data_IF_050973366290
#
_entry.id   IF_050973366290
#
_cell.length_a   1.000
_cell.length_b   1.000
_cell.length_c   1.000
_cell.angle_alpha   90.00
_cell.angle_beta   90.00
_cell.angle_gamma   90.00
#
_symmetry.space_group_name_H-M   'P 1'
#
loop_
_entity.id
_entity.type
_entity.pdbx_description
1 polymer ?
#
# COMPACT_ATOMS: atom_id res chain seq x y z
N UNK A 1 13.14 17.51 -1.94
CA UNK A 1 13.56 17.81 -1.16
C UNK A 1 13.02 17.86 0.33
N UNK A 2 11.56 18.64 0.77
CA UNK A 2 11.61 18.90 1.85
C UNK A 2 10.59 17.90 2.90
N UNK A 3 9.95 17.36 1.46
CA UNK A 3 8.75 15.82 2.26
C UNK A 3 10.11 15.31 2.72
N UNK A 4 11.15 14.54 2.12
CA UNK A 4 12.01 13.34 2.73
C UNK A 4 12.84 14.10 4.26
N UNK A 5 13.08 15.22 4.00
CA UNK A 5 13.76 15.76 5.16
C UNK A 5 12.38 15.72 6.33
N UNK A 6 11.58 15.86 6.45
CA UNK A 6 10.27 15.81 7.25
C UNK A 6 10.44 14.02 7.46
N UNK A 7 10.23 13.42 6.73
CA UNK A 7 10.23 11.93 6.76
C UNK A 7 11.52 11.29 7.84
N UNK A 8 12.58 11.94 7.56
CA UNK A 8 13.36 11.82 8.49
C UNK A 8 13.73 12.58 9.89
N UNK A 9 12.85 13.17 10.28
CA UNK A 9 12.29 13.79 11.45
C UNK A 9 12.00 13.24 12.70
N UNK A 10 10.83 12.72 11.21
CA UNK A 10 9.56 12.07 12.43
C UNK A 10 8.40 11.03 11.83
N UNK A 11 8.36 9.93 12.12
CA UNK A 11 7.05 9.27 11.43
C UNK A 11 6.07 9.94 10.06
N UNK A 12 6.04 9.80 9.32
CA UNK A 12 5.54 10.71 8.18
C UNK A 12 4.40 9.88 7.45
N UNK A 13 3.38 9.97 7.19
CA UNK A 13 2.25 9.77 5.97
C UNK A 13 2.89 10.45 4.90
N UNK A 14 2.96 10.25 4.11
CA UNK A 14 3.20 11.21 2.67
C UNK A 14 2.11 11.09 1.78
N UNK A 15 1.35 12.11 1.43
CA UNK A 15 0.01 12.29 0.75
C UNK A 15 0.62 12.17 -0.85
N UNK A 16 0.85 11.96 -2.04
CA UNK A 16 1.01 12.47 -3.16
C UNK A 16 0.38 12.49 -4.15
N UNK A 17 -0.39 12.55 -5.14
CA UNK A 17 -0.77 12.14 -6.75
C UNK A 17 0.23 11.24 -7.11
N UNK A 18 -0.21 9.90 -7.95
CA UNK A 18 0.45 8.83 -8.61
C UNK A 18 1.34 9.78 -9.44
N UNK A 19 2.54 9.22 -9.63
CA UNK A 19 3.71 9.18 -10.50
C UNK A 19 4.55 10.56 -10.12
N UNK A 20 3.69 11.10 -9.00
CA UNK A 20 4.95 12.38 -7.85
C UNK A 20 6.08 11.92 -7.24
N UNK A 21 6.43 11.04 -7.66
CA UNK A 21 8.19 10.14 -6.92
C UNK A 21 8.13 9.97 -5.79
N UNK A 22 6.98 9.26 -4.94
CA UNK A 22 6.75 8.44 -3.94
C UNK A 22 7.85 7.33 -3.70
N UNK A 23 8.11 6.96 -4.54
CA UNK A 23 9.32 6.08 -4.57
C UNK A 23 11.15 6.67 -4.29
N UNK A 24 10.84 7.84 -5.26
CA UNK A 24 12.33 8.30 -5.19
C UNK A 24 12.42 9.34 -3.75
N UNK A 25 11.38 9.45 -2.93
CA UNK A 25 11.20 9.89 -1.80
C UNK A 25 12.02 8.74 -0.30
N UNK A 26 10.83 8.16 -0.96
CA UNK A 26 10.98 6.43 -0.36
C UNK A 26 12.52 5.86 -0.49
N UNK A 27 13.41 6.07 -1.47
CA UNK A 27 14.98 5.89 -1.83
C UNK A 27 15.59 6.91 -1.07
N UNK A 28 15.55 8.26 -1.06
CA UNK A 28 16.04 8.99 0.14
C UNK A 28 16.16 8.66 0.95
N UNK A 29 14.85 8.52 1.79
CA UNK A 29 15.29 8.02 3.65
C UNK A 29 15.72 7.14 3.98
N UNK A 30 15.47 6.15 2.93
CA UNK A 30 16.02 4.55 2.87
C UNK A 30 18.17 4.58 2.80
N UNK A 31 18.70 5.58 1.91
CA UNK A 31 19.63 5.78 1.98
C UNK A 31 20.08 6.55 3.33
N UNK A 32 19.39 7.58 3.89
CA UNK A 32 19.93 7.85 4.91
C UNK A 32 20.01 6.69 6.55
N UNK A 33 18.89 5.60 6.10
CA UNK A 33 18.61 5.22 6.95
C UNK A 33 19.32 3.59 7.16
N UNK A 34 19.91 3.75 6.21
CA UNK A 34 20.78 2.41 5.99
C UNK A 34 21.50 2.05 7.19
N UNK A 35 22.15 3.15 7.46
CA UNK A 35 23.50 2.89 8.40
C UNK A 35 23.22 2.46 9.79
N UNK A 36 21.50 2.91 9.86
CA UNK A 36 21.27 2.91 11.20
C UNK A 36 20.63 1.13 11.52
N UNK A 37 20.23 0.53 10.71
CA UNK A 37 19.74 -0.58 10.83
C UNK A 37 18.91 -1.34 9.39
N UNK A 38 18.23 -1.81 9.39
CA UNK A 38 17.71 -2.97 8.24
C UNK A 38 16.46 -1.80 7.77
N UNK A 39 16.24 -2.50 6.85
CA UNK A 39 14.79 -1.19 6.00
C UNK A 39 13.99 -2.59 5.66
N UNK A 40 12.50 -2.12 5.70
CA UNK A 40 11.29 -3.12 5.41
C UNK A 40 10.30 -2.23 4.33
N UNK A 41 10.32 -2.49 3.20
CA UNK A 41 9.54 -1.77 2.63
C UNK A 41 8.29 -2.99 2.22
N UNK A 42 6.90 -2.95 2.23
CA UNK A 42 5.98 -3.11 2.08
C UNK A 42 5.03 -2.64 0.86
N UNK A 43 4.63 -3.44 0.08
CA UNK A 43 3.81 -3.24 -1.30
C UNK A 43 2.40 -3.95 -0.95
N UNK A 44 1.89 -3.95 -1.29
CA UNK A 44 0.15 -4.96 -1.20
C UNK A 44 -0.56 -6.02 -2.25
N UNK A 45 0.83 -5.59 -3.11
CA UNK A 45 0.95 -7.14 -4.06
C UNK A 45 1.82 -7.06 -4.48
N UNK A 46 2.02 -8.29 -4.84
CA UNK A 46 3.40 -9.41 -5.82
C UNK A 46 3.75 -8.22 -6.62
N UNK A 47 2.70 -7.77 -7.99
CA UNK A 47 3.60 -6.61 -8.86
C UNK A 47 4.36 -5.61 -8.15
N UNK A 48 3.25 -4.97 -6.99
CA UNK A 48 4.11 -3.63 -7.05
C UNK A 48 5.29 -3.64 -5.64
N UNK A 49 5.19 -4.99 -5.29
CA UNK A 49 6.63 -5.46 -4.84
C UNK A 49 7.80 -5.74 -5.59
N UNK A 50 7.34 -6.42 -6.55
CA UNK A 50 8.40 -6.74 -7.42
C UNK A 50 8.71 -5.30 -8.63
N UNK A 51 8.28 -4.49 -8.58
CA UNK A 51 8.28 -3.54 -9.20
C UNK A 51 9.37 -2.48 -7.99
N UNK A 52 8.91 -2.36 -6.64
CA UNK A 52 9.79 -1.64 -5.41
C UNK A 52 11.09 -2.11 -5.85
N UNK A 53 11.08 -3.65 -5.40
CA UNK A 53 12.21 -4.23 -5.54
C UNK A 53 13.51 -4.30 -6.83
N UNK A 54 13.02 -4.54 -7.98
CA UNK A 54 13.41 -4.10 -9.02
C UNK A 54 14.08 -2.36 -9.29
N UNK A 55 13.43 -1.66 -8.79
CA UNK A 55 13.83 -0.10 -8.55
C UNK A 55 14.78 -0.10 -7.68
N UNK A 56 14.96 -0.32 -6.60
CA UNK A 56 15.76 -0.47 -5.78
C UNK A 56 16.86 -1.34 -5.86
N UNK A 57 17.32 -2.20 -6.52
CA UNK A 57 17.96 -3.00 -7.08
C UNK A 57 19.28 -2.08 -7.64
N UNK A 58 18.16 -1.03 -8.43
CA UNK A 58 18.68 -0.23 -9.82
C UNK A 58 19.70 0.71 -9.09
N UNK A 59 19.31 1.31 -8.11
CA UNK A 59 19.98 2.55 -7.10
C UNK A 59 20.04 2.24 -5.99
N UNK A 60 20.76 1.62 -5.13
CA UNK A 60 21.19 1.34 -4.22
C UNK A 60 22.66 0.05 -4.08
N UNK A 61 23.05 0.36 -3.28
CA UNK A 61 24.57 0.10 -3.64
C UNK A 61 24.11 -0.84 -2.30
N UNK A 62 23.54 -1.61 -2.15
CA UNK A 62 23.09 -2.60 -1.23
C UNK A 62 22.11 -4.13 -1.34
N UNK A 63 22.26 -5.09 -0.80
CA UNK A 63 21.59 -6.34 -1.02
C UNK A 63 20.17 -5.67 -0.84
N UNK A 64 19.19 -5.82 -1.97
CA UNK A 64 17.69 -5.93 -1.63
C UNK A 64 17.13 -7.68 -2.14
N UNK A 65 16.34 -7.89 -1.03
CA UNK A 65 15.51 -9.17 -1.06
C UNK A 65 14.06 -8.76 -1.28
N UNK A 66 13.39 -9.38 -1.97
CA UNK A 66 12.08 -9.55 -2.11
C UNK A 66 11.46 -10.94 -1.53
N UNK A 67 10.16 -10.60 -0.65
CA UNK A 67 10.16 -11.84 -0.52
C UNK A 67 8.21 -11.97 -0.45
N UNK A 68 7.90 -13.08 -0.97
CA UNK A 68 6.79 -12.84 -1.38
C UNK A 68 6.23 -14.20 -1.12
N UNK A 69 4.70 -14.58 -1.21
CA UNK A 69 4.52 -15.93 -0.91
C UNK A 69 4.69 -16.89 -1.40
N UNK A 70 5.24 -16.96 -2.93
CA UNK A 70 6.16 -17.77 -3.45
C UNK A 70 7.40 -18.40 -3.06
N UNK A 71 8.01 -18.24 -2.52
CA UNK A 71 9.15 -17.79 -1.02
C UNK A 71 9.11 -18.78 0.19
N UNK A 72 9.55 -20.21 -0.34
CA UNK A 72 9.44 -20.82 1.38
C UNK A 72 9.47 -20.21 2.61
N UNK A 73 9.21 -19.96 3.41
CA UNK A 73 9.30 -19.91 4.83
C UNK A 73 10.97 -20.06 5.29
N UNK A 74 10.97 -21.29 5.10
CA UNK A 74 12.40 -21.67 5.50
C UNK A 74 13.89 -20.96 4.69
N UNK A 75 13.32 -20.77 3.62
CA UNK A 75 14.45 -20.16 2.77
C UNK A 75 14.43 -18.57 2.73
N UNK A 76 13.70 -17.92 3.53
CA UNK A 76 13.34 -16.43 4.24
C UNK A 76 14.35 -16.43 5.49
N UNK A 77 14.13 -17.63 6.33
CA UNK A 77 14.43 -17.06 7.61
C UNK A 77 16.19 -16.09 8.12
N UNK A 78 16.86 -17.32 7.38
CA UNK A 78 17.95 -16.84 6.88
C UNK A 78 18.15 -15.21 6.94
N UNK A 79 17.40 -15.10 5.36
CA UNK A 79 17.86 -13.89 4.85
C UNK A 79 17.14 -12.47 5.78
N UNK A 80 16.37 -12.84 6.80
CA UNK A 80 15.53 -11.64 7.38
C UNK A 80 16.67 -10.99 8.25
N UNK A 81 17.91 -11.87 8.62
CA UNK A 81 18.60 -11.55 9.46
C UNK A 81 20.08 -10.86 8.66
N UNK A 82 20.06 -10.99 7.70
CA UNK A 82 20.80 -10.62 6.57
C UNK A 82 21.00 -9.74 5.59
N UNK A 83 19.91 -10.06 5.26
CA UNK A 83 19.70 -8.31 3.96
C UNK A 83 19.15 -7.37 4.67
N UNK A 84 19.94 -6.18 4.14
CA UNK A 84 19.92 -4.52 4.48
C UNK A 84 18.51 -4.13 3.92
N UNK A 85 18.04 -4.15 2.91
CA UNK A 85 16.78 -3.52 2.45
C UNK A 85 15.48 -4.80 1.67
N UNK A 86 14.81 -4.95 2.39
CA UNK A 86 13.61 -6.26 2.32
C UNK A 86 12.43 -5.55 2.00
N UNK A 87 11.74 -6.32 0.59
CA UNK A 87 11.03 -5.58 -0.20
C UNK A 87 9.96 -7.07 0.38
N UNK A 88 8.71 -6.63 0.44
CA UNK A 88 7.77 -7.93 1.04
C UNK A 88 6.07 -7.29 1.03
N UNK A 89 5.34 -8.45 0.61
CA UNK A 89 4.01 -8.33 0.59
C UNK A 89 3.50 -8.16 2.15
N UNK A 90 2.46 -7.46 2.71
CA UNK A 90 2.31 -7.33 4.16
C UNK A 90 1.67 -8.91 4.81
N UNK A 91 1.44 -9.72 4.07
CA UNK A 91 0.75 -10.86 4.35
C UNK A 91 2.44 -11.92 4.88
N UNK A 92 2.99 -11.66 4.25
CA UNK A 92 4.19 -12.44 4.41
C UNK A 92 4.76 -11.97 5.90
N UNK A 93 5.11 -10.64 5.86
CA UNK A 93 5.45 -9.76 7.29
C UNK A 93 4.64 -10.73 8.64
N UNK A 94 3.39 -10.10 8.32
CA UNK A 94 2.73 -10.77 9.23
C UNK A 94 2.79 -12.20 9.60
N UNK A 95 3.10 -12.63 9.23
CA UNK A 95 2.91 -14.83 9.00
C UNK A 95 4.42 -14.88 9.29
N UNK A 96 5.22 -14.03 8.81
CA UNK A 96 6.78 -14.49 9.54
C UNK A 96 7.29 -13.46 11.07
N UNK A 97 6.31 -13.37 11.75
CA UNK A 97 6.13 -12.12 12.92
C UNK A 97 5.50 -12.98 13.92
N UNK A 98 4.31 -14.10 13.50
CA UNK A 98 3.39 -14.49 14.26
C UNK A 98 4.10 -15.92 14.59
N UNK A 99 4.68 -16.07 13.34
CA UNK A 99 5.19 -17.88 13.65
C UNK A 99 6.61 -17.53 14.50
N UNK A 100 7.36 -16.32 15.05
CA UNK A 100 8.52 -16.36 15.27
C UNK A 100 9.79 -16.14 14.78
N UNK A 101 9.19 -16.22 13.18
CA UNK A 101 10.81 -16.23 12.13
C UNK A 101 11.40 -14.59 12.23
N UNK A 102 10.65 -13.92 12.58
CA UNK A 102 11.32 -12.46 12.59
C UNK A 102 11.23 -11.53 13.47
N UNK A 103 11.64 -11.01 14.15
CA UNK A 103 11.17 -9.88 14.95
C UNK A 103 11.71 -8.21 14.49
N UNK A 104 10.92 -7.06 14.29
CA UNK A 104 10.98 -6.07 13.62
C UNK A 104 12.28 -5.52 14.57
N UNK A 105 12.57 -5.61 15.15
CA UNK A 105 14.14 -5.11 16.49
C UNK A 105 15.04 -4.53 15.93
N UNK A 106 15.73 -5.07 14.59
CA UNK A 106 16.96 -3.81 14.31
C UNK A 106 16.45 -3.04 12.95
N UNK A 107 14.93 -3.34 12.71
CA UNK A 107 14.58 -2.46 11.75
C UNK A 107 14.73 -1.33 11.97
N UNK A 108 15.39 -0.38 11.42
CA UNK A 108 15.40 1.53 11.43
C UNK A 108 14.26 2.22 10.24
N UNK A 109 14.07 1.42 9.60
CA UNK A 109 13.12 1.84 8.77
C UNK A 109 11.72 0.45 7.79
N UNK A 110 10.78 1.14 8.60
CA UNK A 110 9.55 0.67 7.63
C UNK A 110 8.70 1.57 6.99
N UNK A 111 8.21 1.02 5.85
CA UNK A 111 7.36 1.36 4.43
C UNK A 111 6.47 1.00 4.53
N UNK A 112 5.13 1.81 4.41
CA UNK A 112 3.81 1.19 4.23
C UNK A 112 3.78 1.70 2.66
N UNK A 113 3.84 1.19 1.55
CA UNK A 113 3.11 1.32 0.24
C UNK A 113 1.52 1.35 0.35
N UNK A 114 0.79 2.22 -0.43
CA UNK A 114 -0.64 2.07 -0.50
C UNK A 114 -1.02 2.06 0.91
N UNK A 115 -0.76 3.21 1.71
CA UNK A 115 -0.98 3.21 3.44
C UNK A 115 -2.58 3.01 3.45
N UNK A 116 -3.45 3.84 3.00
CA UNK A 116 -4.73 3.61 2.73
C UNK A 116 -4.97 2.71 3.21
N UNK A 117 -4.22 1.24 2.34
CA UNK A 117 -4.97 -0.27 3.29
C UNK A 117 -4.91 -0.72 4.66
N UNK A 118 -4.68 0.34 5.17
CA UNK A 118 -4.24 -0.17 7.01
C UNK A 118 -6.13 0.48 7.59
N UNK A 119 -6.57 -0.34 7.49
CA UNK A 119 -8.07 -0.52 8.44
C UNK A 119 -8.27 -1.79 8.38
N UNK A 120 -8.78 -1.80 9.44
CA UNK A 120 -9.27 -3.01 10.52
C UNK A 120 -8.50 -3.86 10.49
N UNK A 121 -8.90 -5.59 10.01
CA UNK A 121 -7.57 -6.76 10.46
C UNK A 121 -7.14 -6.49 9.31
N UNK A 122 -6.76 -5.56 7.89
CA UNK A 122 -5.14 -5.35 7.28
C UNK A 122 -4.13 -5.58 8.00
N UNK A 123 -3.01 -6.69 7.69
CA UNK A 123 -1.94 -6.91 8.18
C UNK A 123 -0.97 -5.60 8.12
N UNK A 124 -1.04 -4.41 7.72
CA UNK A 124 -0.14 -3.28 7.93
C UNK A 124 -0.34 -2.63 9.64
N UNK A 125 -1.67 -3.05 10.17
CA UNK A 125 -2.25 -2.27 11.42
C UNK A 125 -1.42 -3.15 12.32
N UNK A 126 -1.00 -4.59 12.14
CA UNK A 126 -0.47 -5.47 13.36
C UNK A 126 1.31 -5.67 13.02
N UNK A 127 1.44 -4.88 12.64
CA UNK A 127 2.76 -4.50 11.81
C UNK A 127 3.06 -3.64 12.03
N UNK A 128 2.23 -2.64 11.67
CA UNK A 128 2.84 -1.22 12.58
C UNK A 128 2.86 -1.14 13.91
N UNK A 129 1.94 -1.69 15.18
CA UNK A 129 1.80 -2.09 16.51
C UNK A 129 3.21 -2.84 16.50
N UNK A 130 3.27 -3.86 15.84
CA UNK A 130 4.53 -4.74 16.52
C UNK A 130 5.38 -4.11 16.08
N UNK A 131 6.33 -3.53 14.68
CA UNK A 131 7.21 -2.54 14.71
C UNK A 131 7.68 -1.48 15.94
N UNK A 132 6.78 -0.94 16.55
CA UNK A 132 6.09 0.42 17.23
C UNK A 132 6.91 0.13 18.70
N UNK A 133 6.42 -1.58 19.66
CA UNK A 133 6.47 -2.24 20.36
C UNK A 133 8.04 -2.69 21.01
N UNK A 134 8.79 -2.90 19.58
CA UNK A 134 10.18 -3.73 19.75
C UNK A 134 11.40 -2.96 18.91
N UNK A 135 11.49 -1.86 18.21
CA UNK A 135 11.67 -1.06 17.29
C UNK A 135 12.92 -0.72 18.10
N UNK A 136 14.51 -0.46 18.50
CA UNK A 136 15.06 0.37 18.91
C UNK A 136 15.30 1.83 18.30
N UNK A 137 15.35 2.06 17.20
CA UNK A 137 15.22 3.25 16.13
C UNK A 137 14.34 3.05 15.72
N UNK A 138 13.06 3.58 15.68
CA UNK A 138 12.05 2.90 14.84
C UNK A 138 11.74 4.43 13.92
N UNK A 139 11.14 3.96 12.74
CA UNK A 139 10.70 5.44 11.97
C UNK A 139 9.91 4.55 10.71
N UNK A 140 8.57 5.24 10.69
CA UNK A 140 7.59 4.65 9.76
C UNK A 140 7.24 5.75 8.93
N UNK A 141 7.08 5.47 7.73
CA UNK A 141 6.95 5.55 6.02
C UNK A 141 5.50 5.33 5.85
N UNK A 142 4.48 5.87 5.78
CA UNK A 142 3.07 6.00 5.11
C UNK A 142 3.24 6.50 3.51
N UNK A 143 2.80 5.72 2.85
CA UNK A 143 2.72 6.52 1.36
C UNK A 143 1.16 6.01 0.60
N UNK A 144 0.98 6.88 0.07
CA UNK A 144 -0.45 7.03 -0.19
C UNK A 144 -0.61 7.77 -1.48
N UNK A 145 -1.78 7.66 -2.34
CA UNK A 145 -2.47 8.89 -3.48
C UNK A 145 -3.36 8.98 -2.92
N UNK A 146 -4.43 8.32 -1.92
CA UNK A 146 -5.75 8.57 -1.75
C UNK A 146 -5.98 8.13 0.01
N UNK A 147 -5.64 8.96 0.72
CA UNK A 147 -5.77 8.64 2.34
C UNK A 147 -6.96 8.59 2.79
N UNK A 148 -7.95 8.66 2.33
CA UNK A 148 -9.41 7.99 2.61
C UNK A 148 -9.87 9.64 2.62
N UNK A 149 -11.43 9.72 2.48
CA UNK A 149 -12.34 10.71 2.51
C UNK A 149 -12.74 11.74 3.62
N UNK A 150 -12.03 11.45 5.02
CA UNK A 150 -12.60 12.39 5.96
C UNK A 150 -11.11 12.66 6.55
N UNK A 151 -10.90 13.75 7.43
CA UNK A 151 -9.91 13.42 8.46
C UNK A 151 -9.90 12.73 9.63
N UNK A 152 -10.75 12.07 9.53
CA UNK A 152 -10.72 11.30 10.92
C UNK A 152 -10.18 9.75 10.62
N UNK A 153 -10.13 9.32 8.90
CA UNK A 153 -9.82 8.08 8.53
C UNK A 153 -7.94 8.46 8.47
N UNK A 154 -8.08 9.52 8.17
CA UNK A 154 -6.65 10.07 7.96
C UNK A 154 -6.05 9.44 9.47
N UNK A 155 -6.88 10.21 10.88
CA UNK A 155 -5.89 10.16 11.65
C UNK A 155 -5.77 8.94 12.49
N UNK A 156 -6.83 7.93 12.22
CA UNK A 156 -7.21 6.42 12.27
C UNK A 156 -6.00 5.64 11.88
N UNK A 157 -5.70 6.19 10.55
CA UNK A 157 -4.55 5.77 9.82
C UNK A 157 -3.05 5.91 10.02
N UNK A 158 -2.89 7.07 10.81
CA UNK A 158 -1.78 7.73 11.21
C UNK A 158 -1.77 6.70 12.95
N UNK A 159 -2.76 6.86 13.35
CA UNK A 159 -2.84 6.14 14.71
C UNK A 159 -2.10 4.57 14.71
N UNK A 160 -2.62 3.89 13.32
CA UNK A 160 -3.01 2.01 13.45
C UNK A 160 -1.44 2.04 13.15
N UNK A 161 -0.63 3.17 12.38
CA UNK A 161 0.93 2.70 11.81
C UNK A 161 1.95 3.59 12.84
N UNK A 162 1.00 4.01 14.00
CA UNK A 162 2.35 5.25 14.31
C UNK A 162 3.23 6.10 14.11
N UNK A 163 2.26 6.69 12.77
CA UNK A 163 2.53 8.02 11.90
C UNK A 163 2.02 9.28 12.53
N UNK A 164 3.55 10.38 13.23
CA UNK A 164 3.24 11.22 13.87
C UNK A 164 2.99 12.51 12.99
N UNK A 165 3.08 12.53 11.89
CA UNK A 165 3.13 13.91 11.00
C UNK A 165 2.65 13.46 9.50
N UNK A 166 2.10 14.37 8.84
CA UNK A 166 1.20 14.14 7.61
C UNK A 166 1.70 15.26 6.48
N UNK A 167 2.37 14.89 5.47
CA UNK A 167 2.87 15.59 4.43
C UNK A 167 2.09 15.51 3.54
N UNK A 168 1.30 16.50 2.89
CA UNK A 168 0.67 16.51 1.92
C UNK A 168 0.71 17.72 0.67
N UNK A 169 1.03 16.89 -0.52
CA UNK A 169 1.13 18.12 -1.80
C UNK A 169 -0.30 17.27 -2.62
N UNK A 170 -0.74 18.43 -3.23
CA UNK A 170 -1.54 18.23 -4.07
C UNK A 170 -1.00 18.92 -5.49
N UNK A 171 -1.86 18.72 -6.90
CA UNK A 171 -1.61 18.94 -7.98
C UNK A 171 -0.87 20.76 -7.98
N UNK A 172 -1.89 21.39 -7.58
CA UNK A 172 -1.68 22.93 -7.08
C UNK A 172 0.19 23.59 -6.61
N UNK A 173 0.73 22.66 -5.35
CA UNK A 173 1.71 22.82 -4.74
C UNK A 173 3.16 23.39 -5.76
N UNK A 174 3.50 24.29 -5.36
CA UNK A 174 4.80 24.85 -6.10
C UNK A 174 5.57 23.94 -6.11
N UNK A 175 5.78 22.78 -5.20
CA UNK A 175 6.53 21.59 -5.28
C UNK A 175 6.47 20.91 -5.99
N UNK A 176 5.45 20.69 -6.56
CA UNK A 176 4.72 19.89 -7.43
C UNK A 176 4.01 19.68 -8.62
N UNK A 177 4.26 20.96 -8.73
CA UNK A 177 3.38 21.48 -10.08
C UNK A 177 4.94 21.71 -11.28
N UNK A 178 6.01 21.72 -11.12
CA UNK A 178 7.31 21.79 -12.28
C UNK A 178 7.28 20.11 -12.72
N UNK A 179 6.64 19.35 -11.94
CA UNK A 179 6.71 18.00 -12.14
C UNK A 179 5.51 16.95 -12.71
N UNK A 180 4.68 17.62 -12.86
CA UNK A 180 3.39 17.52 -13.40
C UNK A 180 3.11 17.37 -14.89
N UNK A 181 2.54 16.05 -15.41
CA UNK A 181 2.86 15.94 -16.74
C UNK A 181 1.94 16.84 -17.30
N UNK A 182 1.40 17.57 -18.63
CA UNK A 182 -0.35 17.28 -19.03
C UNK A 182 -0.67 15.51 -19.42
N UNK A 183 -2.20 16.12 -18.54
CA UNK A 183 -2.81 14.49 -19.19
C UNK A 183 -3.80 15.36 -20.20
N UNK A 184 -3.15 14.44 -21.83
CA UNK A 184 -4.00 14.85 -22.84
C UNK A 184 -5.01 13.75 -22.42
N UNK A 185 -6.70 14.19 -21.91
CA UNK A 185 -7.63 12.68 -22.36
C UNK A 185 -8.49 12.48 -23.38
N UNK A 186 -8.07 11.42 -24.03
CA UNK A 186 -8.95 10.95 -25.22
C UNK A 186 -10.16 9.92 -24.61
N UNK A 187 -11.17 10.68 -25.19
CA UNK A 187 -12.52 9.54 -24.67
C UNK A 187 -12.87 8.80 -26.48
N UNK A 188 -12.61 7.29 -26.23
CA UNK A 188 -13.33 6.97 -27.31
C UNK A 188 -14.13 5.65 -26.91
N UNK A 189 -15.13 6.20 -27.37
CA UNK A 189 -16.62 5.16 -27.31
C UNK A 189 -16.58 3.45 -28.36
N UNK A 190 -16.12 2.79 -27.37
CA UNK A 190 -16.27 1.58 -28.07
C UNK A 190 -17.49 0.61 -27.74
N UNK A 191 -18.34 0.32 -28.97
CA UNK A 191 -19.58 -0.32 -28.87
C UNK A 191 -19.27 -1.46 -28.17
N UNK A 192 -20.31 -2.37 -27.28
CA UNK A 192 -20.23 -3.81 -26.87
C UNK A 192 -20.82 -4.53 -27.82
N UNK A 193 -19.91 -5.64 -27.96
CA UNK A 193 -20.57 -6.74 -29.25
C UNK A 193 -21.91 -7.11 -28.91
N UNK A 194 -22.57 -7.21 -29.72
CA UNK A 194 -23.68 -7.86 -29.20
C UNK A 194 -23.89 -9.04 -28.36
N UNK A 195 -22.87 -9.88 -28.79
CA UNK A 195 -22.67 -11.37 -28.36
C UNK A 195 -22.55 -11.51 -26.83
N UNK A 196 -21.77 -10.05 -26.05
CA UNK A 196 -21.35 -9.28 -24.87
C UNK A 196 -22.40 -8.98 -24.13
N UNK A 197 -23.39 -8.07 -25.11
CA UNK A 197 -24.29 -7.21 -24.62
C UNK A 197 -26.10 -8.39 -23.87
N UNK A 198 -25.86 -9.40 -25.08
CA UNK A 198 -26.57 -10.46 -24.81
C UNK A 198 -26.42 -11.55 -23.49
N UNK A 199 -25.58 -11.91 -23.40
CA UNK A 199 -24.95 -12.58 -21.99
C UNK A 199 -25.31 -11.48 -20.85
N UNK A 200 -24.75 -10.13 -21.12
CA UNK A 200 -25.06 -9.67 -20.01
C UNK A 200 -26.68 -8.96 -19.76
N UNK A 201 -27.46 -8.91 -20.34
CA UNK A 201 -28.78 -8.95 -20.47
C UNK A 201 -29.39 -10.35 -19.78
N UNK A 202 -29.07 -11.52 -20.25
CA UNK A 202 -29.30 -12.76 -19.46
C UNK A 202 -29.26 -12.84 -18.11
N UNK A 203 -27.41 -12.11 -17.86
CA UNK A 203 -27.35 -12.74 -16.22
C UNK A 203 -27.89 -11.46 -15.49
N UNK A 204 -28.36 -10.31 -16.05
CA UNK A 204 -29.24 -9.45 -15.55
C UNK A 204 -30.88 -9.72 -15.04
N UNK A 205 -31.33 -10.42 -15.66
CA UNK A 205 -32.46 -10.55 -16.07
C UNK A 205 -32.64 -12.31 -15.03
N UNK A 206 -31.46 -12.60 -15.07
CA UNK A 206 -31.78 -13.91 -13.89
C UNK A 206 -31.24 -13.12 -12.33
N UNK A 207 -30.71 -12.11 -12.38
CA UNK A 207 -30.49 -11.89 -10.99
C UNK A 207 -31.77 -11.06 -10.32
N UNK A 208 -32.47 -10.21 -11.40
CA UNK A 208 -33.91 -9.52 -11.33
C UNK A 208 -34.83 -10.43 -10.98
N UNK A 209 -34.50 -12.17 -11.19
CA UNK A 209 -35.86 -12.68 -10.59
C UNK A 209 -35.56 -12.98 -9.26
N UNK A 210 -34.39 -13.74 -9.30
CA UNK A 210 -33.53 -14.18 -8.24
C UNK A 210 -33.92 -13.12 -6.92
N UNK A 211 -33.61 -11.60 -7.16
CA UNK A 211 -33.61 -10.76 -6.25
C UNK A 211 -35.50 -10.75 -5.96
N UNK A 212 -36.47 -10.33 -7.38
CA UNK A 212 -37.67 -10.73 -6.82
C UNK A 212 -38.36 -12.23 -5.93
N UNK A 213 -37.42 -13.37 -6.00
CA UNK A 213 -37.84 -14.30 -5.29
C UNK A 213 -37.56 -14.14 -3.89
N UNK A 214 -36.26 -13.79 -3.76
CA UNK A 214 -35.82 -13.16 -2.08
C UNK A 214 -36.49 -12.02 -1.64
N UNK A 215 -36.95 -11.25 -2.35
CA UNK A 215 -38.00 -9.97 -1.57
C UNK A 215 -39.53 -10.73 -1.21
N UNK A 216 -40.09 -11.26 -2.36
CA UNK A 216 -41.41 -12.22 -1.91
C UNK A 216 -40.99 -13.16 -1.00
N UNK A 217 -39.94 -13.79 -0.48
CA UNK A 217 -39.71 -14.48 0.63
C UNK A 217 -39.71 -13.73 1.92
N UNK A 218 -39.29 -12.21 1.64
CA UNK A 218 -39.17 -11.60 2.88
C UNK A 218 -37.68 -11.29 3.41
N UNK A 219 -36.70 -12.15 2.61
CA UNK A 219 -35.13 -12.20 2.84
C UNK A 219 -35.08 -10.48 2.39
N UNK A 220 -35.37 -9.64 1.38
CA UNK A 220 -34.79 -8.03 1.14
C UNK A 220 -36.02 -7.49 1.33
N UNK A 221 -36.08 -6.01 1.87
CA UNK A 221 -36.76 -4.76 1.96
C UNK A 221 -37.25 -4.48 0.81
N UNK A 222 -36.42 -4.89 -0.25
CA UNK A 222 -36.73 -3.80 -1.69
C UNK A 222 -36.21 -4.55 -2.48
N UNK A 223 -37.28 -4.88 -4.11
CA UNK A 223 -36.10 -5.39 -4.84
C UNK A 223 -35.22 -4.88 -5.55
N UNK A 224 -33.79 -5.00 -5.21
CA UNK A 224 -32.50 -3.84 -5.49
C UNK A 224 -32.33 -4.11 -6.96
N UNK A 225 -32.77 -2.90 -7.64
CA UNK A 225 -31.73 -2.48 -8.84
C UNK A 225 -30.23 -2.29 -8.36
N UNK A 226 -29.49 -3.50 -8.97
CA UNK A 226 -28.03 -2.80 -8.47
C UNK A 226 -27.77 -2.03 -9.79
N UNK A 227 -27.18 -0.67 -9.37
CA UNK A 227 -26.64 0.01 -10.40
C UNK A 227 -25.41 -0.58 -10.34
N UNK A 228 -24.90 -0.54 -11.48
CA UNK A 228 -23.26 -0.72 -12.20
C UNK A 228 -22.83 0.43 -12.49
N UNK A 229 -22.61 0.97 -11.25
CA UNK A 229 -21.39 2.22 -11.32
C UNK A 229 -19.99 1.68 -12.28
#
# INVERSE_FOLDING_TARGET
YNISKACLEQSTLVILPTGMGKTVIALRVILERLEYGQILLMAPTKPLAEQHSEFFRNFLDAEVSLFTGAIPPESRKPLWKSTKVIVSTPQVVSKDIENGRITLEDFSLVIFDEAHRAVGNYAYVSIGNHYHSVAKNHLAIGMTASPGSSKSEIIRLCKDLGISAVENRDDSDPDVVAYIQPIKTRWVRVGMPDSVRHVANQLRSLQDYLCGKLYKQGFLERPRKISTT
#
